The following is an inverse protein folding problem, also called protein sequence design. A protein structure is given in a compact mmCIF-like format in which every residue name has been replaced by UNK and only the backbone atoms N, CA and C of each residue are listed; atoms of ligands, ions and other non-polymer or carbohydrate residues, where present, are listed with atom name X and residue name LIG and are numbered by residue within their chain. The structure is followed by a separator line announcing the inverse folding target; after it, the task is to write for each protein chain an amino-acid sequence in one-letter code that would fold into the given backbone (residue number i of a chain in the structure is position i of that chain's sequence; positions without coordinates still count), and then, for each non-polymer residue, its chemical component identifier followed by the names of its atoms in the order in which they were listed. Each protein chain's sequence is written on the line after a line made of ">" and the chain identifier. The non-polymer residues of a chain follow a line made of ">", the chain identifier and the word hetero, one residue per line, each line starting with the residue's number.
data_IF_581878968996
#
_entry.id   IF_581878968996
#
_cell.length_a   1.000
_cell.length_b   1.000
_cell.length_c   1.000
_cell.angle_alpha   90.00
_cell.angle_beta   90.00
_cell.angle_gamma   90.00
#
_symmetry.space_group_name_H-M   'P 1'
#
loop_
_entity.id
_entity.type
_entity.pdbx_description
1 polymer ?
#
# COMPACT_ATOMS: atom_id res chain seq x y z
N UNK A 1 -20.15 11.33 5.34
CA UNK A 1 -18.45 11.11 6.41
C UNK A 1 -18.03 9.75 5.92
N UNK A 2 -18.91 9.04 6.75
CA UNK A 2 -18.88 7.45 7.39
C UNK A 2 -18.04 6.70 5.81
N UNK A 3 -18.98 6.72 4.84
CA UNK A 3 -18.42 6.27 3.66
C UNK A 3 -16.74 6.55 2.85
N UNK A 4 -16.56 7.36 2.98
CA UNK A 4 -15.29 7.98 2.62
C UNK A 4 -14.17 7.97 3.55
N UNK A 5 -14.68 7.80 5.27
CA UNK A 5 -13.60 7.11 6.25
C UNK A 5 -13.02 5.85 6.02
N UNK A 6 -14.49 4.99 5.84
CA UNK A 6 -13.52 3.58 5.48
C UNK A 6 -13.15 3.34 4.31
N UNK A 7 -13.54 4.09 3.15
CA UNK A 7 -12.85 3.85 2.27
C UNK A 7 -11.17 4.26 2.32
N UNK A 8 -11.12 5.33 3.07
CA UNK A 8 -9.64 6.09 2.89
C UNK A 8 -8.98 4.66 3.96
N UNK A 9 -9.67 4.22 4.74
CA UNK A 9 -9.03 3.26 6.13
C UNK A 9 -8.58 1.65 5.31
N UNK A 10 -9.73 1.35 4.51
CA UNK A 10 -9.53 -0.01 3.66
C UNK A 10 -8.04 0.45 2.73
N UNK A 11 -7.98 1.93 2.08
CA UNK A 11 -7.10 1.70 0.93
C UNK A 11 -6.18 1.90 2.30
N UNK A 12 -5.52 2.23 3.05
CA UNK A 12 -4.55 2.82 4.24
C UNK A 12 -4.18 1.28 4.60
N UNK A 13 -5.01 0.68 4.64
CA UNK A 13 -4.63 -0.84 5.43
C UNK A 13 -3.84 -1.29 4.18
N UNK A 14 -4.08 -1.88 3.25
CA UNK A 14 -3.69 -2.38 1.33
C UNK A 14 -2.63 -1.68 1.28
N UNK A 15 -2.28 -0.62 1.60
CA UNK A 15 -0.61 0.62 1.50
C UNK A 15 0.12 -0.19 2.23
N UNK A 16 -0.56 0.28 3.84
CA UNK A 16 0.29 -0.40 4.94
C UNK A 16 0.70 -1.94 4.94
N UNK A 17 -0.41 -2.64 4.77
CA UNK A 17 -0.20 -4.37 4.28
C UNK A 17 1.26 -5.12 3.39
N UNK A 18 1.05 -3.29 2.12
CA UNK A 18 2.23 -4.13 1.29
C UNK A 18 3.38 -3.84 1.92
N UNK A 19 3.89 -2.55 2.62
CA UNK A 19 5.21 -1.92 3.24
C UNK A 19 5.32 -3.31 4.54
N UNK A 20 4.38 -3.51 5.76
CA UNK A 20 5.03 -4.53 5.97
C UNK A 20 5.43 -5.95 5.26
N UNK A 21 5.20 -5.91 4.40
CA UNK A 21 5.08 -7.75 3.48
C UNK A 21 6.64 -7.33 2.62
N UNK A 22 7.12 -5.94 2.24
CA UNK A 22 8.17 -5.40 1.49
C UNK A 22 9.43 -5.62 2.67
N UNK A 23 9.51 -4.45 3.48
CA UNK A 23 10.21 -4.50 4.77
C UNK A 23 10.75 -6.02 5.51
N UNK A 24 9.45 -6.42 6.35
CA UNK A 24 9.74 -7.31 7.05
C UNK A 24 9.66 -9.05 6.34
N UNK A 25 9.14 -9.43 5.22
CA UNK A 25 8.84 -10.48 4.91
C UNK A 25 10.15 -10.45 3.55
N UNK A 26 10.06 -9.85 2.39
CA UNK A 26 10.36 -9.74 1.55
C UNK A 26 12.57 -9.69 1.80
N UNK A 27 12.58 -8.32 2.56
CA UNK A 27 14.03 -8.05 2.62
C UNK A 27 14.69 -9.52 3.83
N UNK A 28 13.96 -9.72 4.80
CA UNK A 28 14.39 -11.35 5.52
C UNK A 28 14.47 -12.21 4.45
N UNK A 29 13.60 -12.43 3.58
CA UNK A 29 13.82 -13.66 2.78
C UNK A 29 14.89 -13.49 1.65
N UNK A 30 15.39 -12.70 1.41
CA UNK A 30 16.42 -12.58 -0.01
C UNK A 30 17.13 -13.47 0.40
N UNK A 31 18.17 -13.15 1.42
CA UNK A 31 19.06 -14.13 1.47
C UNK A 31 18.79 -15.51 1.13
N UNK A 32 17.60 -15.86 1.56
CA UNK A 32 17.23 -17.42 1.70
C UNK A 32 17.41 -17.54 0.08
N UNK A 33 16.49 -16.62 -0.69
CA UNK A 33 16.19 -16.88 -2.04
C UNK A 33 17.48 -17.13 -2.85
N UNK A 34 19.02 -16.10 -2.48
CA UNK A 34 19.83 -16.01 -3.58
C UNK A 34 20.29 -17.08 -3.04
N UNK A 35 20.55 -17.87 -2.53
CA UNK A 35 20.74 -19.73 -2.05
C UNK A 35 20.49 -20.62 -2.90
N UNK A 36 19.15 -20.66 -3.10
CA UNK A 36 18.37 -21.25 -3.79
C UNK A 36 18.22 -21.05 -5.90
N UNK A 37 18.68 -19.77 -5.62
CA UNK A 37 18.67 -18.97 -7.30
C UNK A 37 17.16 -18.90 -7.50
N UNK A 38 16.47 -18.75 -6.73
CA UNK A 38 15.00 -18.21 -7.22
C UNK A 38 14.56 -16.42 -6.96
N UNK A 39 15.77 -15.90 -6.01
CA UNK A 39 15.82 -14.47 -6.09
C UNK A 39 16.02 -13.83 -7.54
N UNK A 40 16.57 -14.03 -8.48
CA UNK A 40 16.12 -13.39 -9.68
C UNK A 40 14.65 -13.61 -10.29
N UNK A 41 14.62 -14.81 -10.81
CA UNK A 41 12.68 -14.86 -11.38
C UNK A 41 11.48 -13.92 -10.34
N UNK A 42 11.67 -14.22 -8.80
CA UNK A 42 10.92 -13.40 -7.85
C UNK A 42 11.00 -11.84 -8.17
N UNK A 43 12.70 -11.21 -8.09
CA UNK A 43 12.83 -9.47 -8.56
C UNK A 43 11.94 -9.37 -9.70
N UNK A 44 12.04 -10.82 -10.98
CA UNK A 44 11.53 -10.00 -12.11
C UNK A 44 10.13 -10.30 -12.36
N UNK A 45 9.46 -10.99 -11.68
CA UNK A 45 7.84 -11.24 -12.00
C UNK A 45 7.42 -11.00 -10.75
N UNK A 46 7.40 -10.61 -9.24
CA UNK A 46 6.49 -11.04 -8.11
C UNK A 46 6.93 -9.55 -7.92
N UNK A 47 8.18 -8.55 -7.73
CA UNK A 47 8.22 -7.62 -7.59
C UNK A 47 7.81 -6.58 -8.40
N UNK A 48 8.04 -6.52 -9.45
CA UNK A 48 6.84 -4.74 -10.38
C UNK A 48 5.65 -5.47 -10.20
N UNK A 49 5.23 -6.13 -9.96
CA UNK A 49 3.91 -6.25 -10.12
C UNK A 49 3.37 -5.83 -8.55
N UNK A 50 4.02 -6.50 -7.31
CA UNK A 50 3.64 -5.81 -6.13
C UNK A 50 3.90 -4.51 -5.77
N UNK A 51 5.12 -3.66 -6.77
CA UNK A 51 5.58 -2.63 -6.58
C UNK A 51 4.41 -1.57 -7.22
N UNK A 52 3.75 -1.82 -8.53
CA UNK A 52 2.48 -1.22 -9.05
C UNK A 52 1.72 -1.27 -8.35
N UNK A 53 1.04 -2.60 -7.17
CA UNK A 53 -0.04 -2.42 -6.54
C UNK A 53 0.34 -1.02 -5.17
N UNK A 54 1.54 -1.78 -5.17
CA UNK A 54 2.27 -0.30 -3.79
C UNK A 54 1.80 0.99 -3.57
N UNK A 55 2.58 1.45 -5.27
CA UNK A 55 2.27 2.61 -5.95
C UNK A 55 0.56 3.48 -6.19
N UNK A 56 -0.44 2.54 -6.62
CA UNK A 56 -1.57 3.04 -6.73
C UNK A 56 -2.31 2.84 -5.19
N UNK A 57 -1.87 1.51 -4.62
CA UNK A 57 -1.93 2.07 -3.17
C UNK A 57 -2.02 3.05 -2.27
N UNK A 58 -0.41 3.95 -2.65
CA UNK A 58 -0.20 5.23 -1.87
C UNK A 58 -0.76 5.61 -2.62
N UNK A 59 -1.31 6.70 -3.43
CA UNK A 59 -1.96 7.33 -4.84
C UNK A 59 -3.46 7.78 -3.85
N UNK A 60 -3.99 6.04 -4.20
CA UNK A 60 -5.11 5.94 -3.37
C UNK A 60 -5.72 6.16 -2.37
N UNK A 61 -4.56 6.28 -0.85
CA UNK A 61 -4.71 6.65 0.17
C UNK A 61 -4.10 8.52 -0.09
N UNK A 62 -3.69 9.21 -0.40
CA UNK A 62 -3.64 10.37 -0.86
C UNK A 62 -4.92 10.91 -1.24
N UNK A 63 -5.06 10.33 -2.31
CA UNK A 63 -6.51 11.04 -3.08
C UNK A 63 -7.79 10.57 -1.96
N UNK A 64 -8.22 9.57 -1.18
CA UNK A 64 -9.29 9.41 -0.22
C UNK A 64 -8.88 9.86 1.11
N UNK A 65 -7.64 10.43 1.42
CA UNK A 65 -7.23 11.21 2.62
C UNK A 65 -7.79 12.79 2.36
N UNK A 66 -7.12 13.18 0.91
CA UNK A 66 -7.82 14.50 0.50
C UNK A 66 -9.37 14.53 0.14
N UNK A 67 -9.93 13.68 -0.17
CA UNK A 67 -11.73 13.85 -0.50
C UNK A 67 -12.12 13.77 1.05
N UNK A 68 -11.58 12.94 2.48
CA UNK A 68 -12.00 13.19 3.37
C UNK A 68 -11.67 14.37 3.93
N UNK A 69 -10.85 15.01 4.13
CA UNK A 69 -10.24 16.12 4.43
C UNK A 69 -11.84 17.17 3.57
N UNK A 70 -11.62 17.36 2.41
CA UNK A 70 -12.43 18.72 2.07
C UNK A 70 -14.45 18.13 2.37
N UNK A 71 -14.50 16.55 2.52
CA UNK A 71 -15.83 16.31 2.73
C UNK A 71 -16.38 17.02 4.40
N UNK A 72 -15.29 16.53 5.29
CA UNK A 72 -14.96 17.02 6.52
C UNK A 72 -15.07 18.48 6.85
N UNK A 73 -14.68 19.42 5.81
CA UNK A 73 -14.89 20.95 5.82
C UNK A 73 -16.11 21.75 5.84
N UNK A 74 -16.94 20.78 5.26
CA UNK A 74 -18.51 21.26 4.92
C UNK A 74 -19.37 21.51 6.36
N UNK A 75 -18.83 20.49 7.35
CA UNK A 75 -19.82 20.13 8.68
C UNK A 75 -19.19 21.52 9.57
N UNK A 76 -18.09 21.70 9.79
CA UNK A 76 -17.83 22.66 10.76
C UNK A 76 -18.29 24.16 10.81
N UNK A 77 -18.69 24.67 9.65
CA UNK A 77 -19.62 26.31 9.13
C UNK A 77 -20.80 25.81 9.37
N UNK A 78 -21.27 24.98 10.58
CA UNK A 78 -22.79 24.67 11.14
C UNK A 78 -23.15 25.47 12.52
#
# INVERSE_FOLDING_TARGET
>A
MWIFEFLHVLIGILWIGLLYFFNLVQVQSMPKMTEEGAAKPYTQIILPRALFFFRHAALWTVISGIAYYVAGRGTIEG
#
